data_IF_857185872483
#
_entry.id   IF_857185872483
#
_cell.length_a   1.000
_cell.length_b   1.000
_cell.length_c   1.000
_cell.angle_alpha   90.00
_cell.angle_beta   90.00
_cell.angle_gamma   90.00
#
_symmetry.space_group_name_H-M   'P 1'
#
loop_
_entity.id
_entity.type
_entity.pdbx_description
1 polymer ?
#
# COMPACT_ATOMS: atom_id res chain seq x y z
N UNK A 1 -37.03 24.34 30.20
CA UNK A 1 -36.98 23.49 28.57
C UNK A 1 -37.43 22.33 28.93
N UNK A 2 -38.65 21.96 29.02
CA UNK A 2 -39.14 20.32 29.16
C UNK A 2 -39.69 19.76 27.86
N UNK A 3 -38.99 19.97 26.76
CA UNK A 3 -38.74 18.71 25.60
C UNK A 3 -39.28 17.56 25.42
N UNK A 4 -40.01 16.94 25.83
CA UNK A 4 -40.97 15.17 24.91
C UNK A 4 -41.39 14.44 26.28
N UNK A 5 -42.77 15.15 26.76
CA UNK A 5 -43.69 14.14 27.48
C UNK A 5 -44.68 13.36 26.15
N UNK A 6 -43.77 12.41 25.84
CA UNK A 6 -44.41 10.89 24.54
C UNK A 6 -45.31 10.08 25.67
N UNK A 7 -46.47 10.57 25.91
CA UNK A 7 -47.80 9.94 26.84
C UNK A 7 -47.55 8.14 26.09
N UNK A 8 -47.12 7.05 26.85
CA UNK A 8 -47.65 5.89 26.52
C UNK A 8 -48.77 5.30 27.49
N UNK A 9 -49.86 5.78 26.76
CA UNK A 9 -51.14 5.50 26.89
C UNK A 9 -52.02 4.32 26.27
N UNK A 10 -51.18 3.85 24.67
CA UNK A 10 -52.05 2.88 24.18
C UNK A 10 -50.75 1.80 23.52
N UNK A 11 -51.39 0.25 23.65
CA UNK A 11 -50.63 -0.89 23.84
C UNK A 11 -49.48 -0.79 22.26
N UNK A 12 -50.44 -0.35 21.34
CA UNK A 12 -49.82 -0.18 19.91
C UNK A 12 -48.68 0.96 19.73
N UNK A 13 -48.44 1.70 20.46
CA UNK A 13 -47.46 2.52 20.42
C UNK A 13 -46.20 2.03 21.12
N UNK A 14 -46.35 1.47 21.97
CA UNK A 14 -44.98 0.30 22.06
C UNK A 14 -44.46 -0.27 21.34
N UNK A 15 -45.14 -0.83 20.52
CA UNK A 15 -44.90 -1.86 18.87
C UNK A 15 -44.32 -1.00 17.86
N UNK A 16 -44.76 0.50 17.59
CA UNK A 16 -44.11 1.44 17.05
C UNK A 16 -42.59 1.75 17.60
N UNK A 17 -42.54 2.12 19.07
CA UNK A 17 -41.62 2.39 19.76
C UNK A 17 -40.42 1.65 19.30
N UNK A 18 -40.85 0.07 19.49
CA UNK A 18 -39.89 -0.81 19.29
C UNK A 18 -39.54 -0.98 17.83
N UNK A 19 -40.41 -1.01 17.15
CA UNK A 19 -39.80 -1.49 15.04
C UNK A 19 -38.80 -0.09 15.28
N UNK A 20 -38.61 1.01 15.64
CA UNK A 20 -37.83 2.16 15.62
C UNK A 20 -36.84 2.05 16.37
N UNK A 21 -37.18 1.30 17.23
CA UNK A 21 -35.72 0.83 18.23
C UNK A 21 -34.79 -0.25 17.73
N UNK A 22 -35.29 -1.17 16.88
CA UNK A 22 -34.99 -2.30 16.38
C UNK A 22 -34.05 -1.68 14.89
N UNK A 23 -34.90 -0.50 14.17
CA UNK A 23 -34.14 -0.24 12.96
C UNK A 23 -33.44 0.84 13.27
N UNK A 24 -33.37 1.59 14.34
CA UNK A 24 -32.30 2.31 14.58
C UNK A 24 -31.02 1.24 14.88
N UNK A 25 -31.07 0.15 15.87
CA UNK A 25 -30.07 -0.95 16.40
C UNK A 25 -29.38 -1.68 15.34
N UNK A 26 -30.19 -2.10 14.01
CA UNK A 26 -30.00 -2.85 12.90
C UNK A 26 -29.02 -1.65 12.17
N UNK A 27 -29.68 -0.16 11.76
CA UNK A 27 -28.55 0.23 11.20
C UNK A 27 -26.90 0.94 12.08
N UNK A 28 -27.34 0.99 13.02
CA UNK A 28 -26.07 1.40 13.82
C UNK A 28 -24.71 -0.20 13.76
N UNK A 29 -25.31 -1.38 13.73
CA UNK A 29 -24.88 -2.05 13.55
C UNK A 29 -24.33 -2.39 12.08
N UNK A 30 -25.23 -2.41 11.01
CA UNK A 30 -24.77 -2.51 9.76
C UNK A 30 -23.43 -1.37 9.75
N UNK A 31 -23.48 -0.11 10.11
CA UNK A 31 -22.90 1.08 9.89
C UNK A 31 -21.23 0.30 10.56
N UNK A 32 -21.34 0.23 11.62
CA UNK A 32 -20.17 -0.41 12.39
C UNK A 32 -19.89 -1.64 11.92
N UNK A 33 -20.46 -2.40 11.36
CA UNK A 33 -20.20 -3.98 10.46
C UNK A 33 -19.53 -3.69 8.99
N UNK A 34 -19.85 -1.90 8.35
CA UNK A 34 -19.16 -1.73 7.36
C UNK A 34 -18.27 -1.07 7.28
N UNK A 35 -17.71 -0.26 8.80
CA UNK A 35 -16.86 0.31 9.03
C UNK A 35 -15.66 -1.27 9.75
N UNK A 36 -15.65 -1.68 10.64
CA UNK A 36 -15.26 -3.02 10.87
C UNK A 36 -14.94 -3.87 9.87
N UNK A 37 -15.95 -4.37 8.31
CA UNK A 37 -15.50 -4.82 7.48
C UNK A 37 -14.66 -4.04 6.29
N UNK A 38 -14.35 -3.15 6.47
CA UNK A 38 -13.30 -1.63 5.98
C UNK A 38 -12.11 -2.01 6.30
N UNK A 39 -11.64 -2.27 7.79
CA UNK A 39 -10.59 -2.39 8.94
C UNK A 39 -10.41 -3.48 8.49
N UNK A 40 -11.28 -4.78 8.30
CA UNK A 40 -10.80 -6.23 8.50
C UNK A 40 -10.33 -6.79 6.89
N UNK A 41 -10.67 -5.66 5.25
CA UNK A 41 -9.67 -5.37 4.25
C UNK A 41 -8.88 -4.86 3.93
N UNK A 42 -8.24 -3.99 4.89
CA UNK A 42 -7.61 -2.91 5.33
C UNK A 42 -6.01 -4.03 4.82
N UNK A 43 -5.99 -5.38 6.04
CA UNK A 43 -5.34 -6.36 6.63
C UNK A 43 -4.70 -7.45 5.67
N UNK A 44 -6.16 -7.62 4.28
CA UNK A 44 -5.72 -9.03 3.88
C UNK A 44 -4.78 -8.75 1.96
N UNK A 45 -5.26 -7.27 1.68
CA UNK A 45 -4.69 -7.22 0.56
C UNK A 45 -3.26 -6.90 0.79
N UNK A 46 -2.71 -5.96 2.16
CA UNK A 46 -1.33 -5.51 2.11
C UNK A 46 -0.45 -6.87 2.99
N UNK A 47 -1.48 -7.52 3.78
CA UNK A 47 -0.54 -8.44 4.42
C UNK A 47 0.34 -9.43 3.01
N UNK A 48 -0.25 -9.95 1.94
CA UNK A 48 0.29 -10.33 1.07
C UNK A 48 1.70 -9.94 0.55
N UNK A 49 1.89 -9.06 0.50
CA UNK A 49 3.24 -7.92 0.30
C UNK A 49 3.59 -6.89 1.25
N UNK A 50 3.30 -6.73 2.00
CA UNK A 50 3.95 -5.97 2.96
C UNK A 50 3.49 -6.57 4.95
N UNK A 51 3.97 -7.52 4.98
CA UNK A 51 3.59 -8.25 6.58
C UNK A 51 4.69 -9.30 6.66
N UNK A 52 5.01 -9.05 7.62
CA UNK A 52 6.66 -9.35 8.77
C UNK A 52 7.17 -11.06 7.89
N UNK A 53 7.12 -11.27 7.15
CA UNK A 53 7.69 -12.15 6.16
C UNK A 53 9.06 -12.14 5.50
N UNK A 54 9.69 -11.04 5.59
CA UNK A 54 11.04 -10.25 5.00
C UNK A 54 12.15 -11.12 5.59
N UNK A 55 12.05 -11.51 5.80
CA UNK A 55 13.27 -12.29 6.43
C UNK A 55 13.87 -13.77 6.34
N UNK A 56 12.69 -14.38 5.90
CA UNK A 56 13.12 -15.95 5.79
C UNK A 56 13.14 -16.31 4.27
N UNK A 57 12.80 -15.41 2.88
CA UNK A 57 12.62 -15.82 1.52
C UNK A 57 14.56 -15.51 1.26
N UNK A 58 15.50 -14.78 1.92
CA UNK A 58 16.66 -14.43 1.46
C UNK A 58 17.81 -16.08 1.97
N UNK A 59 17.45 -16.60 3.01
CA UNK A 59 18.20 -17.59 3.48
C UNK A 59 18.80 -19.16 2.80
N UNK A 60 17.49 -19.40 1.69
CA UNK A 60 17.65 -20.40 1.47
C UNK A 60 17.49 -21.24 -0.20
N UNK A 61 17.98 -20.46 -1.30
CA UNK A 61 18.45 -21.12 -2.57
C UNK A 61 18.99 -20.33 -3.52
N UNK A 62 20.35 -20.35 -3.84
CA UNK A 62 21.33 -19.69 -4.92
C UNK A 62 21.06 -19.64 -6.32
N UNK A 63 19.57 -19.96 -6.77
CA UNK A 63 19.11 -20.52 -8.12
C UNK A 63 17.55 -19.74 -8.67
N UNK A 64 17.46 -18.31 -8.29
CA UNK A 64 16.08 -17.73 -9.15
C UNK A 64 16.96 -16.52 -10.13
N UNK A 65 17.68 -17.28 -10.95
CA UNK A 65 18.69 -16.07 -12.49
C UNK A 65 17.57 -15.85 -13.30
N UNK A 66 16.36 -17.01 -12.88
CA UNK A 66 15.52 -16.65 -14.45
C UNK A 66 14.04 -16.30 -13.87
N UNK A 67 13.10 -15.13 -13.88
CA UNK A 67 11.75 -15.23 -13.86
C UNK A 67 11.36 -13.81 -14.35
N UNK A 68 11.80 -13.55 -15.63
CA UNK A 68 11.07 -12.70 -16.13
C UNK A 68 9.50 -12.58 -16.31
N UNK A 69 9.24 -12.87 -15.39
CA UNK A 69 7.45 -12.42 -15.23
C UNK A 69 6.74 -11.12 -14.85
N UNK A 70 6.23 -10.79 -16.12
CA UNK A 70 5.35 -9.81 -15.82
C UNK A 70 4.34 -9.71 -14.40
N UNK A 71 4.43 -8.95 -13.38
CA UNK A 71 3.65 -9.43 -12.53
C UNK A 71 4.21 -9.96 -11.01
N UNK A 72 5.47 -10.18 -11.17
CA UNK A 72 5.81 -10.19 -9.36
C UNK A 72 7.23 -9.07 -9.38
N UNK A 73 6.52 -8.51 -8.62
CA UNK A 73 7.22 -7.30 -7.79
C UNK A 73 8.95 -7.83 -6.78
N UNK A 74 9.99 -7.75 -7.32
CA UNK A 74 10.77 -8.26 -6.99
C UNK A 74 12.00 -6.98 -6.12
N UNK A 75 12.19 -7.24 -4.82
CA UNK A 75 13.61 -6.50 -3.73
C UNK A 75 14.83 -6.90 -4.73
N UNK A 76 15.42 -5.94 -5.03
CA UNK A 76 16.49 -5.37 -5.01
C UNK A 76 17.86 -5.10 -3.96
N UNK A 77 18.89 -5.49 -3.99
CA UNK A 77 20.10 -5.09 -2.73
C UNK A 77 20.40 -3.84 -3.36
N UNK A 78 20.85 -2.78 -2.72
CA UNK A 78 21.55 -1.73 -3.04
C UNK A 78 22.64 -1.59 -4.20
N UNK A 79 23.42 -2.64 -4.47
CA UNK A 79 24.40 -3.07 -4.90
C UNK A 79 24.25 -3.31 -6.20
N UNK A 80 22.99 -4.10 -6.50
CA UNK A 80 22.62 -4.57 -8.15
C UNK A 80 22.02 -2.71 -8.44
N UNK A 81 21.40 -2.54 -7.79
CA UNK A 81 21.01 -0.93 -8.23
C UNK A 81 22.24 0.05 -8.66
N UNK A 82 22.86 0.04 -7.86
CA UNK A 82 24.13 0.89 -8.11
C UNK A 82 24.56 0.33 -9.34
N UNK A 83 25.10 -0.78 -9.58
CA UNK A 83 25.73 -1.32 -10.91
C UNK A 83 24.81 -1.06 -11.53
N UNK A 84 23.43 -1.13 -11.71
CA UNK A 84 22.59 -0.80 -13.05
C UNK A 84 22.52 0.53 -12.95
N UNK A 85 22.41 1.32 -12.08
CA UNK A 85 22.81 2.99 -12.52
C UNK A 85 24.06 3.77 -12.78
N UNK A 86 25.00 2.67 -12.75
CA UNK A 86 26.34 3.58 -12.60
C UNK A 86 26.51 4.02 -11.54
N UNK A 87 26.27 3.59 -10.32
CA UNK A 87 26.99 4.40 -8.87
C UNK A 87 25.92 5.77 -8.93
N UNK A 88 24.59 5.74 -9.21
CA UNK A 88 23.86 6.72 -9.22
C UNK A 88 24.67 8.07 -10.46
N UNK A 89 24.84 7.96 -11.69
CA UNK A 89 25.40 8.85 -11.97
C UNK A 89 24.75 9.56 -12.97
N UNK A 90 24.12 9.46 -13.62
CA UNK A 90 22.89 10.18 -14.60
C UNK A 90 21.44 10.00 -13.79
N UNK A 91 21.66 11.56 -13.39
CA UNK A 91 20.14 11.78 -12.93
C UNK A 91 19.00 12.04 -14.56
N UNK A 92 18.15 11.78 -14.40
CA UNK A 92 17.16 11.83 -15.56
C UNK A 92 15.75 12.65 -14.75
N UNK A 93 15.78 12.89 -13.53
CA UNK A 93 14.07 13.57 -13.04
C UNK A 93 14.78 13.95 -11.53
N UNK A 94 14.08 14.90 -10.79
CA UNK A 94 13.88 15.31 -9.82
C UNK A 94 12.60 15.04 -9.21
N UNK A 95 12.24 15.08 -7.97
CA UNK A 95 11.27 14.98 -7.37
C UNK A 95 11.48 15.48 -6.25
N UNK A 96 10.17 15.87 -5.15
CA UNK A 96 10.44 16.91 -4.16
C UNK A 96 11.31 16.79 -3.01
N UNK A 97 11.37 14.91 -2.99
CA UNK A 97 12.20 14.45 -1.75
C UNK A 97 13.19 13.13 -2.38
N UNK A 98 13.31 13.53 -3.76
CA UNK A 98 13.93 11.91 -4.23
C UNK A 98 14.93 12.36 -5.86
N UNK A 99 15.45 11.82 -6.08
CA UNK A 99 16.00 11.95 -7.50
C UNK A 99 15.66 10.70 -8.13
N UNK A 100 15.44 10.61 -9.69
CA UNK A 100 15.60 9.67 -10.72
C UNK A 100 16.34 9.24 -11.63
N UNK A 101 17.34 8.21 -11.46
CA UNK A 101 18.59 7.76 -12.01
C UNK A 101 18.46 7.00 -12.96
N UNK A 102 18.84 7.23 -14.18
CA UNK A 102 18.83 5.79 -15.12
C UNK A 102 19.35 4.81 -14.90
N UNK A 103 18.83 3.39 -15.20
CA UNK A 103 19.00 2.37 -15.04
C UNK A 103 19.34 1.42 -16.46
N UNK A 104 20.45 0.75 -16.70
CA UNK A 104 20.34 -0.09 -17.51
C UNK A 104 20.54 -1.26 -17.46
N UNK A 105 19.25 -2.15 -17.37
CA UNK A 105 19.18 -3.91 -17.19
C UNK A 105 19.91 -4.62 -18.09
N UNK A 106 20.40 -5.39 -17.11
CA UNK A 106 20.95 -6.76 -17.79
C UNK A 106 20.76 -7.32 -19.01
N UNK A 107 19.82 -7.03 -19.54
CA UNK A 107 19.05 -7.29 -21.20
C UNK A 107 19.23 -6.25 -21.98
N UNK A 108 20.05 -5.08 -21.98
CA UNK A 108 19.92 -4.05 -22.91
C UNK A 108 19.39 -3.13 -22.56
N UNK A 109 17.42 -3.24 -22.25
CA UNK A 109 16.49 -2.20 -21.56
C UNK A 109 17.27 -1.28 -20.87
N UNK A 110 16.38 0.08 -20.74
CA UNK A 110 16.55 1.01 -19.66
C UNK A 110 15.06 0.85 -18.45
N UNK A 111 15.57 1.32 -17.51
CA UNK A 111 14.87 2.07 -16.71
C UNK A 111 15.43 2.85 -15.67
N UNK A 112 14.03 3.15 -14.60
CA UNK A 112 14.25 4.71 -13.75
C UNK A 112 14.69 3.89 -12.52
N UNK A 113 15.58 4.55 -11.49
CA UNK A 113 15.39 4.02 -10.36
C UNK A 113 15.51 5.48 -9.48
N UNK A 114 14.11 5.85 -9.04
CA UNK A 114 14.05 6.52 -8.12
C UNK A 114 14.15 6.50 -6.77
N UNK A 115 15.25 7.36 -6.38
CA UNK A 115 15.68 7.23 -5.01
C UNK A 115 15.45 8.18 -4.03
N UNK A 116 14.80 7.83 -3.07
CA UNK A 116 14.31 8.97 -1.80
C UNK A 116 15.36 9.26 -1.16
N UNK A 117 15.87 10.71 -1.07
CA UNK A 117 16.86 11.46 -0.35
C UNK A 117 16.11 12.22 1.16
N UNK A 118 16.87 11.48 2.41
CA UNK A 118 16.87 12.19 3.64
C UNK A 118 17.26 13.51 3.24
N UNK A 119 18.29 14.02 2.96
CA UNK A 119 18.79 15.09 2.65
C UNK A 119 18.29 16.51 1.98
N UNK A 120 17.11 15.51 1.29
CA UNK A 120 15.70 16.66 0.82
C UNK A 120 14.28 16.55 1.76
N UNK A 121 14.58 15.95 3.35
CA UNK A 121 13.33 15.49 4.34
C UNK A 121 12.37 14.35 3.27
N UNK A 122 13.23 13.26 2.43
CA UNK A 122 12.39 12.40 2.60
C UNK A 122 12.68 11.22 3.54
N UNK A 123 11.50 10.50 4.00
CA UNK A 123 11.56 9.22 4.69
C UNK A 123 11.23 8.12 4.58
N UNK A 124 11.56 7.22 5.22
CA UNK A 124 11.21 5.62 4.70
C UNK A 124 9.77 5.62 4.63
N UNK A 125 9.31 6.30 5.71
CA UNK A 125 7.36 6.50 5.54
C UNK A 125 6.96 6.47 4.19
N UNK A 126 7.14 7.81 3.91
CA UNK A 126 6.89 8.36 2.58
C UNK A 126 7.30 7.51 1.36
N UNK A 127 8.27 6.39 1.28
CA UNK A 127 8.68 5.75 0.40
C UNK A 127 7.54 4.67 0.37
N UNK A 128 7.86 3.82 1.36
CA UNK A 128 6.83 3.10 1.89
C UNK A 128 4.98 2.88 1.05
N UNK A 129 5.24 4.56 1.54
CA UNK A 129 3.47 5.04 1.09
C UNK A 129 3.35 4.62 -0.61
N UNK A 130 4.78 5.47 -0.96
CA UNK A 130 4.85 5.81 -2.75
C UNK A 130 4.98 3.94 -3.57
N UNK A 131 5.73 3.50 -2.79
CA UNK A 131 5.76 1.81 -3.26
C UNK A 131 4.23 1.51 -2.88
N UNK A 132 3.57 1.19 -1.95
CA UNK A 132 2.03 0.82 -1.60
C UNK A 132 1.18 1.15 -2.54
N UNK A 133 1.26 2.33 -3.21
CA UNK A 133 0.20 3.20 -4.22
C UNK A 133 0.52 2.13 -5.72
N UNK A 134 2.26 2.10 -5.97
CA UNK A 134 2.52 1.59 -7.26
C UNK A 134 2.46 0.12 -7.34
N UNK A 135 2.18 -0.43 -6.00
CA UNK A 135 2.29 -2.20 -5.74
C UNK A 135 0.61 -2.62 -6.44
N UNK A 136 -0.35 -0.72 -6.23
CA UNK A 136 -1.51 -1.83 -6.71
C UNK A 136 -2.23 -1.05 -7.78
N UNK A 137 -1.23 -0.45 -8.56
CA UNK A 137 -1.86 -0.31 -10.06
C UNK A 137 -0.70 -0.36 -11.06
N UNK A 138 -1.97 -1.30 -11.94
CA UNK A 138 -1.50 -2.44 -12.95
C UNK A 138 -2.17 -1.45 -14.10
N UNK A 139 -1.63 -0.95 -15.09
CA UNK A 139 -2.64 -0.30 -15.94
C UNK A 139 -1.39 -0.16 -17.72
N UNK A 140 -2.00 -0.55 -19.25
CA UNK A 140 -1.21 -0.56 -19.66
C UNK A 140 -0.60 1.02 -20.55
N UNK A 141 -0.96 2.33 -20.07
CA UNK A 141 -0.61 3.47 -20.16
C UNK A 141 0.30 3.89 -18.86
N UNK A 142 0.59 3.63 -17.86
CA UNK A 142 1.30 3.45 -16.87
C UNK A 142 2.45 2.79 -16.29
N UNK A 143 3.49 3.38 -15.97
CA UNK A 143 5.22 2.56 -15.92
C UNK A 143 4.56 1.78 -14.55
N UNK A 144 4.61 0.69 -14.91
CA UNK A 144 4.39 -0.03 -13.83
C UNK A 144 6.29 -0.58 -12.97
N UNK A 145 5.75 -0.87 -11.69
CA UNK A 145 6.56 -0.58 -10.83
C UNK A 145 7.46 -2.49 -10.90
N UNK A 146 8.35 -2.46 -10.94
CA UNK A 146 9.30 -3.45 -10.98
C UNK A 146 9.99 -4.21 -10.06
N UNK A 147 10.11 -3.74 -9.02
CA UNK A 147 10.81 -3.54 -7.63
C UNK A 147 11.60 -2.59 -7.00
N UNK A 148 11.77 -2.56 -5.74
CA UNK A 148 12.25 -1.94 -4.65
C UNK A 148 13.12 -2.61 -3.85
N UNK A 149 13.77 -1.41 -3.51
CA UNK A 149 15.11 -1.84 -2.30
C UNK A 149 14.71 -0.97 -1.18
N UNK A 150 15.29 -1.74 0.21
CA UNK A 150 14.97 -1.11 1.32
C UNK A 150 16.31 -0.97 2.18
N UNK A 151 17.54 -1.62 1.85
CA UNK A 151 18.56 -1.09 2.26
C UNK A 151 18.72 -0.25 2.41
N UNK A 152 20.02 0.76 3.41
CA UNK A 152 20.37 2.11 3.70
C UNK A 152 21.45 2.24 2.55
N UNK A 153 21.88 3.38 2.24
CA UNK A 153 22.57 3.64 0.97
C UNK A 153 23.16 4.92 1.03
#
# INVERSE_FOLDING_TARGET
MWFLGFSTTRPRNFWIVGAILLVILVTFILRKWAIYVEEAQRHKCCKGIVGEKYQEICSRSSSWRNLCCPGVIRTYALEELRKATSDFRIRIGVGATSFVYLAELGDGRFGAVKRVMEERGGSKKMFLDEVSVLLRISHPNLVGLMGFCLEKG
#
